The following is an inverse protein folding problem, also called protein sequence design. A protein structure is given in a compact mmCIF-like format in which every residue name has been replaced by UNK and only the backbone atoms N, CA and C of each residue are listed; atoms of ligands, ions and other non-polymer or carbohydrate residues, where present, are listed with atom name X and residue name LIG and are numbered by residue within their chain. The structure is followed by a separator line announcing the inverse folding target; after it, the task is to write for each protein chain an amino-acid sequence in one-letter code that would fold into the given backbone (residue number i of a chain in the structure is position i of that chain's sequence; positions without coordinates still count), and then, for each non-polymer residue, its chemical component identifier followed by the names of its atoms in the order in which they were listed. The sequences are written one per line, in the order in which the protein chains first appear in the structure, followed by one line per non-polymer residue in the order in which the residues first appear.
data_IF_238373666379
#
_entry.id   IF_238373666379
#
_cell.length_a   1.000
_cell.length_b   1.000
_cell.length_c   1.000
_cell.angle_alpha   90.00
_cell.angle_beta   90.00
_cell.angle_gamma   90.00
#
_symmetry.space_group_name_H-M   'P 1'
#
loop_
_entity.id
_entity.type
_entity.pdbx_description
1 polymer ?
#
# COMPACT_ATOMS: atom_id res chain seq x y z
N UNK A 1 1.66 -16.44 -11.25
CA UNK A 1 1.20 -17.13 -10.51
C UNK A 1 0.04 -17.59 -9.41
N UNK A 2 -0.66 -18.62 -9.02
CA UNK A 2 -1.58 -18.27 -8.48
C UNK A 2 -1.04 -19.63 -7.71
N UNK A 3 -1.01 -19.74 -6.37
CA UNK A 3 -0.75 -21.45 -5.66
C UNK A 3 -1.31 -21.46 -4.43
N UNK A 4 -1.81 -22.49 -3.90
CA UNK A 4 -3.08 -22.79 -2.55
C UNK A 4 -1.87 -23.26 -1.38
N UNK A 5 -1.81 -22.27 -0.25
CA UNK A 5 -1.64 -22.91 0.49
C UNK A 5 -2.16 -23.41 1.46
N UNK A 6 -1.81 -23.83 2.88
CA UNK A 6 -3.00 -24.29 3.88
C UNK A 6 -4.68 -23.82 4.27
N UNK A 7 -4.32 -22.60 4.40
CA UNK A 7 -5.16 -21.82 4.88
C UNK A 7 -5.47 -20.18 4.33
N UNK A 8 -4.56 -20.42 2.79
CA UNK A 8 -4.98 -18.95 2.04
C UNK A 8 -4.41 -19.01 0.59
N UNK A 9 -4.21 -18.21 -0.05
CA UNK A 9 -3.40 -18.42 -1.69
C UNK A 9 -1.60 -17.42 -1.04
N UNK A 10 -0.77 -18.33 -2.39
CA UNK A 10 0.25 -17.32 -2.75
C UNK A 10 0.45 -16.76 -4.00
N UNK A 11 0.35 -15.95 -4.20
CA UNK A 11 0.18 -14.84 -5.58
C UNK A 11 1.78 -14.42 -5.85
N UNK A 12 2.39 -14.64 -7.03
CA UNK A 12 3.36 -14.23 -7.32
C UNK A 12 3.32 -13.03 -8.44
N UNK A 13 4.25 -11.59 -8.39
CA UNK A 13 4.33 -10.58 -8.93
C UNK A 13 5.58 -10.37 -9.72
N UNK A 14 5.38 -9.24 -10.75
CA UNK A 14 7.22 -8.83 -10.68
C UNK A 14 6.71 -7.68 -9.35
N UNK A 15 8.26 -7.22 -9.07
CA UNK A 15 8.42 -6.04 -8.31
C UNK A 15 8.09 -4.63 -8.98
N UNK A 16 7.74 -3.61 -8.58
CA UNK A 16 7.75 -2.40 -8.71
C UNK A 16 8.10 -1.43 -8.43
N UNK A 17 9.47 -1.24 -8.42
CA UNK A 17 10.28 -0.42 -6.95
C UNK A 17 9.93 0.87 -7.70
N UNK A 18 9.56 1.88 -6.22
CA UNK A 18 9.11 3.56 -7.03
C UNK A 18 10.29 4.33 -6.88
N UNK A 19 10.41 5.72 -7.78
CA UNK A 19 11.41 6.44 -7.67
C UNK A 19 11.05 7.38 -6.72
N UNK A 20 12.13 8.04 -5.56
CA UNK A 20 12.23 9.27 -4.84
C UNK A 20 12.06 10.32 -5.86
N UNK A 21 10.98 11.25 -4.70
CA UNK A 21 10.93 12.58 -6.05
C UNK A 21 10.84 13.79 -4.98
N UNK A 22 10.65 15.15 -5.55
CA UNK A 22 10.61 16.11 -4.45
C UNK A 22 9.21 16.28 -4.02
N UNK A 23 9.00 16.32 -2.93
CA UNK A 23 7.91 16.32 -2.51
C UNK A 23 6.90 17.99 -2.73
N UNK A 24 8.05 18.74 -3.34
CA UNK A 24 7.67 20.16 -3.51
C UNK A 24 6.61 19.68 -5.09
N UNK A 25 6.96 18.68 -5.88
CA UNK A 25 6.11 18.61 -7.15
C UNK A 25 4.46 18.08 -6.71
N UNK A 26 4.49 17.35 -5.37
CA UNK A 26 2.94 16.99 -5.11
C UNK A 26 2.81 17.62 -3.79
N UNK A 27 2.99 18.53 -3.20
CA UNK A 27 2.53 19.00 -2.40
C UNK A 27 1.21 19.28 -2.30
N UNK A 28 -0.02 19.70 -3.35
CA UNK A 28 -1.21 19.81 -3.26
C UNK A 28 -1.98 18.67 -2.52
N UNK A 29 -1.28 17.39 -3.21
CA UNK A 29 -1.68 16.20 -2.80
C UNK A 29 -1.39 15.51 -1.87
N UNK A 30 -0.23 15.93 -1.57
CA UNK A 30 0.33 15.61 0.03
C UNK A 30 -0.83 16.05 1.09
N UNK A 31 -0.89 17.59 1.07
CA UNK A 31 -1.14 18.37 1.64
C UNK A 31 -2.85 17.86 1.99
N UNK A 32 -3.74 17.38 1.03
CA UNK A 32 -5.22 16.58 1.11
C UNK A 32 -5.16 15.42 1.61
N UNK A 33 -3.91 14.74 1.63
CA UNK A 33 -4.01 12.86 1.68
C UNK A 33 -3.82 13.09 3.27
N UNK A 34 -2.43 13.93 4.00
CA UNK A 34 -2.15 13.70 5.26
C UNK A 34 -2.05 15.01 6.06
N UNK A 35 -2.55 16.08 5.20
CA UNK A 35 -2.46 17.08 6.09
C UNK A 35 -1.44 18.07 6.31
N UNK A 36 -1.09 17.94 7.39
CA UNK A 36 0.26 18.53 8.63
C UNK A 36 1.21 17.37 8.96
N UNK A 37 1.01 15.87 8.67
CA UNK A 37 1.80 15.22 9.18
C UNK A 37 2.92 14.79 9.17
N UNK A 38 4.15 14.40 9.58
CA UNK A 38 5.01 14.76 9.01
C UNK A 38 5.60 13.74 8.10
N UNK A 39 5.80 13.89 6.71
CA UNK A 39 5.91 13.47 5.70
C UNK A 39 7.92 13.04 5.79
N UNK A 40 7.93 11.95 5.84
CA UNK A 40 9.88 11.48 5.77
C UNK A 40 10.13 11.50 4.18
N UNK A 41 9.29 10.50 3.28
CA UNK A 41 9.82 10.81 1.97
C UNK A 41 8.66 10.22 1.12
N UNK A 42 8.72 10.85 -0.03
CA UNK A 42 7.90 10.58 -1.59
C UNK A 42 8.45 9.99 -2.96
N UNK A 43 7.55 8.52 -2.96
CA UNK A 43 8.27 8.39 -3.88
C UNK A 43 7.18 8.27 -5.15
N UNK A 44 7.36 8.01 -6.46
CA UNK A 44 6.69 7.51 -7.52
C UNK A 44 6.87 6.27 -8.60
N UNK A 45 5.69 5.40 -8.35
CA UNK A 45 5.97 4.55 -9.33
C UNK A 45 5.32 4.62 -10.90
N UNK A 46 6.03 5.35 -11.27
CA UNK A 46 5.70 5.69 -12.71
C UNK A 46 4.77 4.57 -13.51
N UNK A 47 5.27 3.27 -13.64
CA UNK A 47 4.64 2.39 -14.26
C UNK A 47 2.50 2.14 -13.89
N UNK A 48 3.26 2.05 -12.72
CA UNK A 48 1.88 1.72 -11.92
C UNK A 48 0.95 3.23 -11.78
N UNK A 49 1.69 4.50 -12.01
CA UNK A 49 1.14 5.48 -11.59
C UNK A 49 0.69 5.87 -10.60
N UNK A 50 1.24 5.30 -8.91
CA UNK A 50 1.23 5.23 -8.06
C UNK A 50 2.14 6.41 -7.07
N UNK A 51 1.55 7.11 -6.16
CA UNK A 51 2.08 7.73 -5.27
C UNK A 51 2.12 7.45 -3.78
N UNK A 52 3.39 7.05 -3.50
CA UNK A 52 3.73 6.59 -2.44
C UNK A 52 4.14 7.59 -1.54
N UNK A 53 3.60 8.21 -0.18
CA UNK A 53 3.83 8.59 0.68
C UNK A 53 4.53 8.54 2.22
N UNK A 54 5.62 8.26 2.10
CA UNK A 54 6.30 7.53 3.45
C UNK A 54 6.09 8.66 5.04
N UNK A 55 5.10 8.56 5.91
CA UNK A 55 5.01 9.19 7.22
C UNK A 55 6.59 8.89 7.65
N UNK A 56 7.24 9.83 8.67
CA UNK A 56 7.92 9.82 9.66
C UNK A 56 7.78 8.43 10.67
N UNK A 57 9.14 8.36 11.14
CA UNK A 57 9.02 6.91 12.24
C UNK A 57 8.51 7.82 13.46
N UNK A 58 8.81 8.82 13.63
CA UNK A 58 8.14 9.21 14.60
C UNK A 58 6.49 9.41 14.58
N UNK A 59 5.92 8.69 13.83
CA UNK A 59 4.18 9.10 13.56
C UNK A 59 3.90 7.33 14.88
N UNK A 60 2.63 7.28 15.00
CA UNK A 60 1.59 6.48 15.86
C UNK A 60 1.05 6.07 14.90
N UNK A 61 0.76 4.58 14.74
CA UNK A 61 0.28 3.74 13.78
C UNK A 61 -1.08 4.02 13.75
N UNK A 62 -2.02 4.77 15.06
CA UNK A 62 -3.36 5.20 15.52
C UNK A 62 -3.51 5.92 14.07
N UNK A 63 -2.78 7.19 13.32
CA UNK A 63 -2.64 8.14 12.72
C UNK A 63 -2.85 7.18 10.80
N UNK A 64 -2.66 6.47 10.48
CA UNK A 64 -2.87 5.69 9.64
C UNK A 64 -5.01 5.75 10.02
N UNK A 65 -4.99 4.64 10.75
CA UNK A 65 -6.46 4.19 11.33
C UNK A 65 -7.42 5.67 11.36
N UNK A 66 -7.06 6.46 11.95
CA UNK A 66 -7.55 7.96 12.02
C UNK A 66 -7.43 9.06 10.94
N UNK A 67 -7.16 8.47 10.01
CA UNK A 67 -6.47 9.47 8.93
C UNK A 67 -8.01 9.23 8.26
N UNK A 68 -8.27 10.55 7.97
CA UNK A 68 -9.92 11.08 7.16
C UNK A 68 -9.24 11.68 5.52
N UNK A 69 -9.18 10.72 4.94
CA UNK A 69 -9.42 11.40 3.42
C UNK A 69 -10.73 11.55 2.79
N UNK A 70 -10.69 13.32 2.02
CA UNK A 70 -11.86 13.33 1.18
C UNK A 70 -11.18 12.81 -0.07
N UNK A 71 -11.94 12.19 -0.49
CA UNK A 71 -11.87 11.46 -1.96
C UNK A 71 -12.21 12.41 -3.23
N UNK A 72 -13.15 13.35 -2.75
CA UNK A 72 -13.24 13.94 -3.70
C UNK A 72 -12.20 15.47 -3.82
N UNK A 73 -11.75 15.75 -2.69
CA UNK A 73 -10.45 17.21 -2.31
C UNK A 73 -9.19 15.98 -3.17
N UNK A 74 -9.33 15.08 -3.09
CA UNK A 74 -8.08 14.24 -4.09
C UNK A 74 -8.37 14.43 -5.44
N UNK A 75 -9.69 13.90 -6.28
CA UNK A 75 -9.98 14.23 -7.23
C UNK A 75 -9.94 15.03 -7.63
N UNK A 76 -10.28 16.66 -7.21
CA UNK A 76 -9.83 17.69 -8.21
C UNK A 76 -8.86 18.11 -8.36
N UNK A 77 -7.67 17.39 -7.56
CA UNK A 77 -6.44 17.86 -8.47
C UNK A 77 -6.11 17.44 -9.93
N UNK A 78 -5.66 18.17 -10.35
CA UNK A 78 -5.05 17.80 -11.52
C UNK A 78 -3.58 16.68 -11.76
N UNK A 79 -3.55 15.68 -11.99
CA UNK A 79 -2.05 15.14 -11.92
C UNK A 79 -1.44 14.92 -13.36
N UNK A 80 -2.24 15.66 -14.42
CA UNK A 80 -2.00 15.75 -15.76
C UNK A 80 -1.94 13.96 -15.85
N UNK A 81 -2.66 13.16 -15.35
CA UNK A 81 -2.08 11.59 -15.60
C UNK A 81 -1.12 10.93 -15.07
N UNK A 82 -0.26 11.17 -14.00
CA UNK A 82 1.15 11.21 -13.98
C UNK A 82 0.60 9.91 -12.57
N UNK A 83 -0.51 10.99 -12.00
CA UNK A 83 -0.91 9.34 -10.87
C UNK A 83 -2.09 9.45 -10.95
N UNK A 84 -1.95 8.01 -10.21
CA UNK A 84 -3.89 7.84 -10.39
C UNK A 84 -4.12 6.80 -9.34
N UNK A 85 -3.40 6.61 -8.25
CA UNK A 85 -3.36 6.42 -7.05
C UNK A 85 -1.81 6.84 -5.94
N UNK A 86 -2.80 6.81 -4.37
CA UNK A 86 -1.81 6.80 -3.76
C UNK A 86 -1.65 6.17 -2.43
N UNK A 87 -1.03 5.90 -1.91
CA UNK A 87 -0.05 4.68 -1.07
C UNK A 87 0.34 6.09 0.46
N UNK A 88 -0.55 5.75 1.49
CA UNK A 88 0.05 6.23 2.63
C UNK A 88 1.03 5.27 3.18
N UNK A 89 2.42 5.25 3.70
CA UNK A 89 2.95 4.01 4.37
C UNK A 89 3.47 4.45 5.53
N UNK A 90 3.75 3.74 6.70
CA UNK A 90 4.85 4.13 7.68
C UNK A 90 5.34 3.04 8.34
N UNK A 91 6.55 2.82 9.00
CA UNK A 91 7.24 2.05 9.37
C UNK A 91 6.27 1.02 10.43
N UNK A 92 6.34 -0.04 10.65
CA UNK A 92 5.49 -0.76 11.58
C UNK A 92 5.95 -1.35 12.97
N UNK A 93 5.38 -1.88 13.94
CA UNK A 93 6.18 -1.96 15.13
C UNK A 93 5.88 -3.71 15.33
N UNK A 94 7.30 -4.12 14.72
CA UNK A 94 6.80 -5.95 14.81
C UNK A 94 7.04 -6.41 15.84
N UNK A 95 7.54 -5.92 17.37
CA UNK A 95 7.56 -6.06 18.65
C UNK A 95 6.47 -6.30 19.10
N UNK A 96 5.03 -5.52 18.69
CA UNK A 96 3.78 -5.59 19.05
C UNK A 96 2.99 -6.47 18.84
N UNK A 97 1.91 -6.77 19.37
CA UNK A 97 0.87 -7.48 19.47
C UNK A 97 -0.72 -7.06 19.02
N UNK A 98 -0.85 -7.46 17.57
CA UNK A 98 -0.27 -8.25 16.37
C UNK A 98 1.00 -6.95 16.05
N UNK A 99 1.95 -7.87 15.35
CA UNK A 99 2.92 -6.87 15.25
C UNK A 99 3.32 -7.06 13.77
N UNK A 100 3.32 -5.66 13.10
CA UNK A 100 3.40 -5.52 11.90
C UNK A 100 4.78 -4.69 11.01
N UNK A 101 5.04 -5.14 9.85
CA UNK A 101 6.74 -4.65 9.54
C UNK A 101 6.15 -3.17 9.11
N UNK A 102 5.34 -3.34 8.49
CA UNK A 102 4.91 -1.76 7.85
C UNK A 102 3.39 -1.76 7.25
N UNK A 103 2.56 -0.69 7.95
CA UNK A 103 1.54 -0.39 7.81
C UNK A 103 1.18 0.56 6.10
N UNK A 104 0.16 0.26 5.58
CA UNK A 104 -0.68 1.02 4.72
C UNK A 104 -1.61 1.96 4.53
N UNK A 105 -2.55 2.51 3.81
CA UNK A 105 -3.08 2.37 3.08
C UNK A 105 -3.57 3.29 1.53
N UNK A 106 -4.52 2.92 0.72
CA UNK A 106 -4.38 2.66 -0.16
C UNK A 106 -5.99 3.82 -0.92
N UNK A 107 -5.51 4.42 -2.01
CA UNK A 107 -6.54 5.60 -2.57
C UNK A 107 -6.58 5.84 -3.95
N UNK A 108 -7.64 5.59 -4.49
CA UNK A 108 -6.98 5.75 -6.09
C UNK A 108 -8.61 6.37 -6.61
N UNK A 109 -8.99 7.66 -6.16
CA UNK A 109 -10.46 8.05 -6.46
C UNK A 109 -10.25 8.13 -8.10
N UNK A 110 -9.33 8.57 -8.52
CA UNK A 110 -9.05 8.32 -10.17
C UNK A 110 -9.90 7.56 -11.03
N UNK A 111 -9.80 6.52 -10.48
CA UNK A 111 -10.00 5.05 -11.14
C UNK A 111 -11.77 5.00 -10.57
N UNK A 112 -12.21 5.18 -9.68
CA UNK A 112 -13.57 5.18 -9.01
C UNK A 112 -13.35 4.71 -7.76
N UNK A 113 -11.95 4.53 -6.88
CA UNK A 113 -12.24 3.93 -6.16
C UNK A 113 -11.45 4.70 -4.68
N UNK A 114 -12.70 5.40 -4.10
CA UNK A 114 -12.50 6.38 -3.22
C UNK A 114 -11.08 5.43 -2.20
N UNK A 115 -11.12 4.29 -1.45
CA UNK A 115 -9.96 3.70 -0.79
C UNK A 115 -10.57 2.26 -0.81
N UNK A 116 -9.24 1.66 -1.32
CA UNK A 116 -9.47 0.05 -1.60
C UNK A 116 -8.52 -0.39 -0.41
N UNK A 117 -9.78 -1.31 0.53
CA UNK A 117 -9.75 -2.53 1.41
C UNK A 117 -8.35 -2.83 1.59
N UNK A 118 -7.73 -3.91 0.40
CA UNK A 118 -6.74 -4.69 0.42
C UNK A 118 -6.19 -4.58 -0.87
N UNK A 119 -4.94 -4.13 -1.04
CA UNK A 119 -4.51 -3.53 -2.48
C UNK A 119 -2.99 -4.52 -2.95
N UNK A 120 -3.27 -5.92 -3.51
CA UNK A 120 -1.94 -6.46 -3.87
C UNK A 120 -0.90 -5.88 -4.63
N UNK A 121 -1.53 -5.07 -5.85
CA UNK A 121 -0.50 -4.28 -7.05
C UNK A 121 0.19 -3.00 -5.78
N UNK A 122 -0.40 -2.71 -5.05
CA UNK A 122 0.55 -1.87 -4.09
C UNK A 122 1.16 -2.17 -3.02
N UNK A 123 1.15 -3.24 -2.66
CA UNK A 123 2.29 -4.40 -2.30
C UNK A 123 3.68 -4.95 -3.37
N UNK A 124 3.38 -4.25 -4.76
CA UNK A 124 4.54 -4.70 -5.26
C UNK A 124 5.61 -3.90 -5.03
N UNK A 125 4.86 -2.42 -5.19
CA UNK A 125 6.02 -1.21 -4.10
C UNK A 125 6.63 -1.30 -3.13
N UNK A 126 5.20 -1.30 -2.17
CA UNK A 126 5.57 -1.39 -0.90
C UNK A 126 6.85 -2.67 -0.20
N UNK A 127 6.54 -3.76 -0.78
CA UNK A 127 7.73 -4.66 -0.58
C UNK A 127 9.14 -4.63 -1.47
N UNK A 128 9.05 -4.20 -2.37
CA UNK A 128 10.49 -3.31 -2.78
C UNK A 128 10.53 -2.22 -1.84
N UNK A 129 10.22 -1.40 -1.53
CA UNK A 129 11.09 -0.37 -0.95
C UNK A 129 11.32 -0.38 1.29
N UNK A 130 10.14 -1.41 1.52
CA UNK A 130 10.83 -2.11 3.00
C UNK A 130 11.54 -2.84 2.81
N UNK A 131 11.44 -3.82 2.08
CA UNK A 131 12.71 -4.94 1.65
C UNK A 131 13.57 -3.76 2.16
N UNK A 132 14.05 -3.18 0.80
CA UNK A 132 15.59 -2.38 0.96
C UNK A 132 16.02 -1.72 2.69
N UNK A 133 14.36 -0.79 3.11
CA UNK A 133 14.24 -0.11 3.82
C UNK A 133 14.67 -1.18 5.00
N UNK A 134 14.69 -2.06 5.47
CA UNK A 134 14.92 -2.92 6.60
C UNK A 134 15.29 -3.68 6.05
N UNK A 135 15.95 -4.11 5.49
CA UNK A 135 17.13 -5.01 5.03
C UNK A 135 17.00 -6.72 5.47
N UNK A 136 15.48 -6.82 4.93
CA UNK A 136 14.94 -7.98 4.74
C UNK A 136 13.88 -8.56 3.98
N UNK A 137 13.89 -9.80 3.49
CA UNK A 137 13.07 -10.28 2.13
C UNK A 137 11.28 -10.25 2.64
N UNK A 138 11.45 -11.28 3.89
CA UNK A 138 10.06 -11.77 4.58
C UNK A 138 9.76 -10.43 5.29
N UNK A 139 8.37 -10.48 5.33
CA UNK A 139 7.17 -9.41 5.74
C UNK A 139 6.19 -9.72 5.95
N UNK A 140 5.50 -9.09 7.04
CA UNK A 140 4.20 -9.02 7.31
C UNK A 140 4.22 -7.75 7.19
N UNK A 141 2.87 -7.22 6.52
CA UNK A 141 2.02 -5.86 6.19
C UNK A 141 1.06 -5.85 7.07
N UNK A 142 0.39 -5.31 7.13
CA UNK A 142 -0.81 -4.66 7.42
C UNK A 142 -1.53 -3.47 6.79
N UNK A 143 -2.39 -3.47 5.96
CA UNK A 143 -3.70 -2.20 5.04
C UNK A 143 -4.44 -1.89 6.31
N UNK A 144 -4.26 -0.39 6.76
CA UNK A 144 -5.29 -0.09 7.53
C UNK A 144 -6.29 0.70 7.47
N UNK A 145 -6.80 0.06 6.11
CA UNK A 145 -8.44 0.04 5.83
C UNK A 145 -9.54 -0.30 7.05
N UNK A 146 -10.77 0.44 6.43
CA UNK A 146 -12.05 0.02 7.59
C UNK A 146 -12.38 -1.47 7.46
N UNK A 147 -12.12 -2.37 6.43
CA UNK A 147 -11.94 -3.25 6.80
C UNK A 147 -10.76 -4.46 6.62
N UNK A 148 -9.38 -3.61 6.78
CA UNK A 148 -8.29 -4.36 7.52
C UNK A 148 -8.22 -5.61 6.37
N UNK A 149 -6.65 -5.79 6.03
CA UNK A 149 -6.09 -6.82 5.55
C UNK A 149 -4.47 -7.08 6.47
N UNK A 150 -3.84 -8.40 6.29
CA UNK A 150 -2.93 -8.69 6.38
C UNK A 150 -2.52 -9.32 5.46
N UNK A 151 -1.06 -9.26 5.12
CA UNK A 151 -0.34 -9.66 3.55
C UNK A 151 1.16 -10.15 4.25
N UNK A 152 1.20 -11.33 3.86
CA UNK A 152 2.45 -11.98 3.53
C UNK A 152 3.56 -11.77 2.79
N UNK A 153 4.72 -10.77 2.84
CA UNK A 153 5.43 -10.54 1.59
C UNK A 153 6.91 -11.45 1.72
N UNK A 154 7.26 -11.47 0.55
CA UNK A 154 8.36 -12.22 0.06
C UNK A 154 9.01 -11.85 -1.14
N UNK A 155 10.17 -10.88 -0.65
CA UNK A 155 11.14 -10.44 -2.14
C UNK A 155 11.69 -11.50 -2.69
N UNK A 156 12.02 -11.79 -3.91
CA UNK A 156 13.10 -12.31 -4.45
C UNK A 156 13.96 -12.05 -5.42
N UNK A 157 14.90 -12.58 -5.22
CA UNK A 157 16.40 -12.42 -5.85
C UNK A 157 16.15 -11.87 -7.71
N UNK A 158 15.28 -12.47 -7.79
CA UNK A 158 14.79 -12.83 -9.25
C UNK A 158 13.75 -11.82 -9.99
N UNK A 159 14.05 -10.57 -9.11
CA UNK A 159 12.96 -9.49 -9.47
C UNK A 159 11.56 -9.43 -9.36
N UNK A 160 10.77 -9.90 -8.22
CA UNK A 160 9.64 -10.67 -7.91
C UNK A 160 9.33 -10.91 -6.83
N UNK A 161 8.14 -11.11 -6.41
CA UNK A 161 7.63 -11.01 -4.93
C UNK A 161 6.39 -11.80 -4.67
N UNK A 162 6.35 -12.43 -3.50
CA UNK A 162 5.20 -13.62 -3.83
C UNK A 162 4.59 -12.28 -2.28
N UNK A 163 3.12 -12.71 -2.84
CA UNK A 163 1.75 -11.99 -1.78
C UNK A 163 0.96 -13.08 -1.36
N UNK A 164 0.70 -13.50 -0.02
CA UNK A 164 0.11 -14.29 0.58
C UNK A 164 -1.00 -13.57 1.38
N UNK A 165 -2.09 -14.39 1.63
CA UNK A 165 -3.29 -13.92 2.50
C UNK A 165 -4.28 -15.18 2.93
N UNK A 166 -4.27 -15.13 4.00
CA UNK A 166 -6.04 -16.15 4.45
C UNK A 166 -6.94 -15.66 3.86
N UNK A 167 -7.79 -16.30 3.17
CA UNK A 167 -8.89 -16.53 2.55
C UNK A 167 -10.32 -16.95 3.34
N UNK A 168 -11.58 -16.47 2.98
CA UNK A 168 -12.83 -16.84 3.56
C UNK A 168 -13.95 -16.60 2.70
N UNK A 169 -14.23 -17.84 2.12
CA UNK A 169 -15.31 -18.14 0.90
C UNK A 169 -16.55 -17.61 1.55
N UNK A 170 -16.76 -15.96 1.41
CA UNK A 170 -17.81 -15.32 1.72
C UNK A 170 -19.44 -16.36 1.02
N UNK A 171 -19.46 -16.58 -0.49
CA UNK A 171 -20.13 -17.04 -1.43
C UNK A 171 -20.09 -18.28 -2.31
N UNK A 172 -20.88 -19.08 -2.44
CA UNK A 172 -20.62 -20.73 -3.46
C UNK A 172 -21.59 -20.50 -4.35
N UNK A 173 -22.04 -20.42 -5.35
CA UNK A 173 -23.17 -20.58 -6.05
C UNK A 173 -22.47 -21.07 -7.23
N UNK A 174 -23.63 -20.82 -9.22
CA UNK A 174 -23.55 -21.41 -10.03
C UNK A 174 -23.78 -20.01 -10.43
N UNK A 175 -23.22 -19.29 -11.34
CA UNK A 175 -24.33 -18.49 -12.30
C UNK A 175 -24.57 -18.71 -13.84
N UNK A 176 -25.21 -18.77 -14.03
CA UNK A 176 -26.18 -19.18 -15.39
C UNK A 176 -26.64 -18.14 -16.25
N UNK A 177 -25.90 -18.10 -17.52
CA UNK A 177 -26.02 -17.11 -18.53
C UNK A 177 -26.99 -17.40 -19.13
#
# INVERSE_FOLDING_TARGET
AVSKKKDGYLMDFPLNPPTQVDSKDFQDIIRVTVGTLPVQDVFLSTNMKELMIRLSDSCDSSVLTGLNVDPAAILGIDTKGRVQGITVTMKGAPDCQPGYDFYSRNFAPWVGIPEDPVTGSTHTILGSYWSKELGKNKMLAYQCSSRGGELELEVRDDGRINIGGEVVTVLQGIIRL
#
